data_IF_799149132280
#
_entry.id   IF_799149132280
#
_cell.length_a   1.000
_cell.length_b   1.000
_cell.length_c   1.000
_cell.angle_alpha   90.00
_cell.angle_beta   90.00
_cell.angle_gamma   90.00
#
_symmetry.space_group_name_H-M   'P 1'
#
loop_
_entity.id
_entity.type
_entity.pdbx_description
1 polymer ?
#
# COMPACT_ATOMS: atom_id res chain seq x y z
N UNK A 1 -0.67 -7.94 -18.21
CA UNK A 1 -0.55 -9.50 -17.13
C UNK A 1 -1.47 -9.91 -17.71
N UNK A 2 -1.64 -11.61 -17.39
CA UNK A 2 -3.01 -12.47 -17.82
C UNK A 2 -3.81 -12.32 -16.17
N UNK A 3 -5.33 -12.12 -16.10
CA UNK A 3 -5.94 -12.26 -14.77
C UNK A 3 -5.43 -13.03 -13.77
N UNK A 4 -4.90 -14.35 -14.29
CA UNK A 4 -4.32 -15.39 -13.01
C UNK A 4 -2.75 -14.86 -12.59
N UNK A 5 -2.53 -14.22 -13.35
CA UNK A 5 -1.09 -13.30 -12.89
C UNK A 5 -1.32 -12.23 -12.10
N UNK A 6 -2.04 -11.98 -12.23
CA UNK A 6 -2.88 -10.33 -11.27
C UNK A 6 -2.77 -10.68 -10.16
N UNK A 7 -4.20 -11.79 -9.84
CA UNK A 7 -4.28 -12.41 -8.87
C UNK A 7 -4.02 -12.87 -7.74
N UNK A 8 -2.11 -13.38 -8.07
CA UNK A 8 -1.19 -13.57 -7.03
C UNK A 8 -0.29 -12.79 -7.09
N UNK A 9 -0.08 -11.74 -8.21
CA UNK A 9 1.07 -10.86 -7.95
C UNK A 9 0.93 -9.41 -8.01
N UNK A 10 -0.22 -9.04 -8.38
CA UNK A 10 -0.74 -7.64 -8.49
C UNK A 10 -0.51 -7.10 -7.35
N UNK A 11 -0.08 -5.66 -8.04
CA UNK A 11 0.28 -4.84 -6.19
C UNK A 11 1.43 -5.20 -5.36
N UNK A 12 1.83 -6.34 -5.73
CA UNK A 12 2.93 -6.47 -4.87
C UNK A 12 4.30 -6.93 -5.78
N UNK A 13 5.52 -6.73 -4.75
CA UNK A 13 6.64 -7.28 -4.93
C UNK A 13 7.37 -7.71 -3.66
N UNK A 14 8.41 -8.42 -3.69
CA UNK A 14 9.09 -8.94 -2.87
C UNK A 14 9.63 -7.85 -1.44
N UNK A 15 9.51 -8.23 -0.44
CA UNK A 15 9.77 -7.35 0.59
C UNK A 15 11.43 -7.11 0.91
N UNK A 16 11.47 -5.80 0.69
CA UNK A 16 13.03 -5.39 -0.10
C UNK A 16 14.23 -5.48 1.38
N UNK A 17 13.73 -5.77 2.26
CA UNK A 17 14.34 -6.05 3.82
C UNK A 17 14.81 -7.59 4.02
N UNK A 18 13.93 -8.00 3.81
CA UNK A 18 13.98 -10.00 4.29
C UNK A 18 13.47 -10.64 2.96
N UNK A 19 13.33 -9.77 1.93
CA UNK A 19 13.02 -11.12 0.45
C UNK A 19 11.90 -12.32 0.82
N UNK A 20 11.04 -11.60 1.89
CA UNK A 20 9.76 -12.30 1.77
C UNK A 20 9.26 -12.27 0.72
N UNK A 21 8.67 -13.34 0.32
CA UNK A 21 7.73 -13.51 -1.01
C UNK A 21 6.15 -13.13 -0.53
N UNK A 22 5.68 -13.56 1.27
CA UNK A 22 4.40 -13.17 1.47
C UNK A 22 4.39 -11.93 1.80
N UNK A 23 3.13 -11.36 1.53
CA UNK A 23 3.23 -9.92 1.81
C UNK A 23 3.29 -9.83 3.51
N UNK A 24 4.00 -9.13 4.14
CA UNK A 24 4.09 -8.59 5.14
C UNK A 24 2.96 -8.30 6.04
N UNK A 25 2.16 -8.50 7.16
CA UNK A 25 1.46 -7.61 7.50
C UNK A 25 1.83 -6.69 8.78
N UNK A 26 1.25 -5.66 8.32
CA UNK A 26 1.77 -4.36 8.76
C UNK A 26 0.32 -3.94 10.42
N UNK A 27 0.54 -4.50 11.11
CA UNK A 27 -0.22 -4.84 12.10
C UNK A 27 -0.29 -3.50 13.57
N UNK A 28 -0.15 -2.42 12.40
CA UNK A 28 0.41 -0.92 13.21
C UNK A 28 -0.67 -0.21 13.55
N UNK A 29 -0.96 1.41 14.25
CA UNK A 29 -1.62 2.30 14.23
C UNK A 29 -1.05 3.36 13.05
N UNK A 30 0.52 3.55 13.40
CA UNK A 30 1.36 5.02 13.23
C UNK A 30 2.83 4.14 12.76
N UNK A 31 3.68 5.03 11.84
CA UNK A 31 4.95 5.14 11.40
C UNK A 31 5.33 6.16 11.93
N UNK A 32 6.75 5.71 12.17
CA UNK A 32 7.81 6.51 12.83
C UNK A 32 8.70 7.84 11.56
N UNK A 33 8.30 8.85 11.42
CA UNK A 33 9.26 9.49 10.92
C UNK A 33 10.78 9.57 11.10
N UNK A 34 11.46 9.86 9.79
CA UNK A 34 12.56 9.78 9.91
C UNK A 34 13.39 10.94 10.53
N UNK A 35 12.46 12.43 10.24
CA UNK A 35 13.33 13.77 11.05
C UNK A 35 11.63 14.40 10.66
N UNK A 36 12.06 15.27 11.28
CA UNK A 36 10.68 16.85 11.40
C UNK A 36 10.33 16.98 9.58
N UNK A 37 11.25 17.29 9.15
CA UNK A 37 11.41 17.79 7.61
C UNK A 37 10.52 16.83 6.79
N UNK A 38 10.57 15.61 6.51
CA UNK A 38 10.16 13.54 6.61
C UNK A 38 8.62 14.56 6.80
N UNK A 39 8.39 14.33 8.44
CA UNK A 39 7.38 14.68 8.48
C UNK A 39 6.25 15.38 7.69
N UNK A 40 6.67 16.92 7.85
CA UNK A 40 6.22 17.97 6.79
C UNK A 40 6.17 18.05 5.25
N UNK A 41 6.90 16.79 4.96
CA UNK A 41 7.11 16.80 3.03
C UNK A 41 6.03 15.65 3.03
N UNK A 42 5.35 14.79 4.02
CA UNK A 42 4.30 13.30 3.84
C UNK A 42 2.60 14.43 4.04
N UNK A 43 3.02 15.31 5.06
CA UNK A 43 1.39 15.92 4.92
C UNK A 43 0.83 16.77 4.13
N UNK A 44 2.58 17.37 3.43
CA UNK A 44 2.42 18.60 2.61
C UNK A 44 2.37 17.64 1.11
N UNK A 45 2.12 16.44 1.32
CA UNK A 45 1.92 15.49 -0.35
C UNK A 45 3.32 15.83 -1.11
N UNK A 46 4.60 16.09 -0.49
CA UNK A 46 5.97 16.38 -1.28
C UNK A 46 6.62 15.04 -1.37
N UNK A 47 6.45 14.15 -0.48
CA UNK A 47 6.93 12.86 -0.03
C UNK A 47 5.74 12.43 -0.29
N UNK A 48 5.83 10.79 -0.76
CA UNK A 48 4.69 9.67 -1.11
C UNK A 48 5.74 9.07 0.60
N UNK A 49 4.57 8.71 1.19
CA UNK A 49 5.15 7.68 2.58
C UNK A 49 3.60 7.41 3.46
N UNK A 50 3.73 6.48 4.58
CA UNK A 50 2.98 6.33 5.80
C UNK A 50 3.16 7.41 6.77
N UNK A 51 1.91 7.76 6.65
CA UNK A 51 1.87 9.10 7.82
C UNK A 51 1.22 7.62 9.26
N UNK A 52 -0.36 7.08 9.02
CA UNK A 52 -0.95 6.43 10.03
C UNK A 52 -1.93 5.88 9.06
N UNK A 53 -2.02 4.46 9.75
CA UNK A 53 -3.24 3.37 9.05
C UNK A 53 -4.31 3.69 8.62
N UNK A 54 -4.70 4.84 9.20
CA UNK A 54 -6.33 5.58 9.17
C UNK A 54 -6.30 5.90 7.50
N UNK A 55 -5.23 6.48 6.97
CA UNK A 55 -4.86 7.03 5.39
C UNK A 55 -4.36 6.30 4.66
N UNK A 56 -3.50 5.20 5.40
CA UNK A 56 -2.23 4.15 4.30
C UNK A 56 -1.60 3.05 5.32
N UNK A 57 -1.87 2.31 4.67
CA UNK A 57 -1.47 0.84 5.54
C UNK A 57 -0.70 -0.24 4.33
N UNK A 58 0.90 -0.33 4.24
CA UNK A 58 1.40 -1.04 3.22
C UNK A 58 0.89 -2.34 2.89
N UNK A 59 0.00 -3.29 3.87
CA UNK A 59 -0.63 -4.39 3.75
C UNK A 59 -1.75 -3.93 3.11
N UNK A 60 -2.85 -2.92 3.30
CA UNK A 60 -4.13 -2.41 2.51
C UNK A 60 -3.86 -1.89 1.18
N UNK A 61 -2.24 -1.29 0.89
CA UNK A 61 -1.92 -0.79 -0.43
C UNK A 61 -1.65 -1.64 -1.51
N UNK A 62 -1.24 -3.23 -0.93
CA UNK A 62 -1.11 -4.17 -2.12
C UNK A 62 -2.89 -4.64 -2.04
N UNK A 63 -3.80 -4.41 -1.71
CA UNK A 63 -4.64 -5.05 -1.41
C UNK A 63 -5.41 -3.98 -2.74
N UNK A 64 -5.21 -2.37 -2.42
CA UNK A 64 -5.94 -1.35 -3.30
C UNK A 64 -5.73 -1.91 -4.79
N UNK A 65 -3.79 -1.74 -4.92
CA UNK A 65 -3.25 -1.96 -6.25
C UNK A 65 -3.85 -3.23 -6.61
N UNK A 66 -3.93 -4.55 -6.09
CA UNK A 66 -4.27 -5.42 -6.83
C UNK A 66 -5.91 -5.25 -7.66
N UNK A 67 -6.61 -5.24 -6.66
CA UNK A 67 -8.25 -5.07 -7.17
C UNK A 67 -8.39 -3.70 -7.96
N UNK A 68 -7.62 -2.76 -7.79
CA UNK A 68 -7.72 -1.65 -9.45
C UNK A 68 -7.14 -2.29 -10.15
N UNK A 69 -6.12 -2.99 -10.42
CA UNK A 69 -5.45 -4.04 -12.13
C UNK A 69 -6.34 -5.08 -12.23
N UNK A 70 -7.03 -5.39 -11.56
CA UNK A 70 -8.20 -7.02 -11.66
C UNK A 70 -9.01 -6.00 -12.55
N UNK A 71 -9.57 -4.77 -12.13
CA UNK A 71 -10.55 -3.93 -12.81
C UNK A 71 -10.08 -3.26 -13.68
N UNK A 72 -8.91 -3.93 -14.41
CA UNK A 72 -8.62 -2.42 -15.36
C UNK A 72 -8.16 -0.88 -15.18
N UNK A 73 -8.46 -0.74 -14.04
CA UNK A 73 -7.90 0.84 -13.62
C UNK A 73 -6.41 1.14 -13.02
N UNK A 74 -6.57 2.01 -13.10
CA UNK A 74 -4.72 2.60 -12.53
C UNK A 74 -4.66 1.59 -11.44
N UNK A 75 -3.33 1.15 -11.08
CA UNK A 75 -2.66 0.95 -9.87
C UNK A 75 -2.74 1.63 -8.64
N UNK A 76 -2.84 3.05 -8.45
CA UNK A 76 -3.03 3.86 -7.51
C UNK A 76 -4.79 4.04 -7.38
N UNK A 77 -5.76 3.08 -8.31
CA UNK A 77 -6.82 3.96 -8.54
C UNK A 77 -7.57 3.30 -7.07
N UNK A 78 -7.40 2.12 -6.77
CA UNK A 78 -7.89 1.57 -5.66
C UNK A 78 -8.25 1.96 -4.08
N UNK A 79 -9.04 1.86 -3.31
CA UNK A 79 -9.29 2.15 -2.26
C UNK A 79 -9.94 1.43 -1.01
N UNK A 80 -9.13 0.59 -0.22
CA UNK A 80 -9.60 -0.33 1.10
C UNK A 80 -10.55 0.54 1.84
N UNK A 81 -11.63 -0.17 2.73
CA UNK A 81 -12.42 0.53 3.52
C UNK A 81 -12.97 -0.91 4.32
N UNK A 82 -13.92 -0.02 5.52
CA UNK A 82 -14.00 -1.38 6.65
C UNK A 82 -15.19 -2.13 6.29
N UNK A 83 -16.33 -1.78 4.99
CA UNK A 83 -17.23 -1.82 4.60
C UNK A 83 -17.69 -2.05 3.15
N UNK A 84 -18.44 -2.32 2.26
CA UNK A 84 -18.85 -1.86 1.16
C UNK A 84 -20.32 -1.29 1.35
N UNK A 85 -20.96 -1.25 2.57
CA UNK A 85 -22.55 -0.61 2.61
C UNK A 85 -22.64 0.54 2.60
#
# INVERSE_FOLDING_TARGET
>A
MKLETLCLHGGTQPDPTTLSRGVPVYRTSSYVFKNTEHAANLFALRELGNIYTRLMNPTTDVLEKRVALLEGGPELGGLGVASGT
#
